data_IF_552558942326
#
_entry.id   IF_552558942326
#
_cell.length_a   1.000
_cell.length_b   1.000
_cell.length_c   1.000
_cell.angle_alpha   90.00
_cell.angle_beta   90.00
_cell.angle_gamma   90.00
#
_symmetry.space_group_name_H-M   'P 1'
#
loop_
_entity.id
_entity.type
_entity.pdbx_description
1 polymer ?
#
# COMPACT_ATOMS: atom_id res chain seq x y z
N UNK A 1 -19.47 25.70 10.25
CA UNK A 1 -18.44 25.52 9.07
C UNK A 1 -18.34 26.50 8.11
N UNK A 2 -17.30 26.61 7.69
CA UNK A 2 -16.78 27.40 6.54
C UNK A 2 -16.82 26.88 5.18
N UNK A 3 -17.20 27.74 4.22
CA UNK A 3 -17.81 27.32 3.06
C UNK A 3 -16.74 28.52 2.19
N UNK A 4 -16.57 27.84 0.92
CA UNK A 4 -15.83 28.37 0.11
C UNK A 4 -16.59 27.89 -1.28
N UNK A 5 -16.76 28.86 -2.25
CA UNK A 5 -17.19 28.14 -3.41
C UNK A 5 -16.42 29.38 -4.67
N UNK A 6 -15.82 28.78 -5.55
CA UNK A 6 -15.28 29.84 -6.86
C UNK A 6 -15.58 28.90 -8.24
N UNK A 7 -16.28 29.65 -8.80
CA UNK A 7 -16.84 29.25 -10.31
C UNK A 7 -16.28 29.70 -11.41
N UNK A 8 -15.21 28.82 -12.09
CA UNK A 8 -14.45 29.40 -13.57
C UNK A 8 -15.17 28.71 -15.04
N UNK A 9 -15.79 29.64 -16.11
CA UNK A 9 -15.68 29.81 -17.17
C UNK A 9 -14.05 28.93 -17.82
N UNK A 10 -14.29 27.75 -17.97
CA UNK A 10 -13.07 27.08 -18.67
C UNK A 10 -12.67 27.70 -20.21
N UNK A 11 -13.49 27.89 -20.71
CA UNK A 11 -12.91 28.52 -21.71
C UNK A 11 -12.24 30.20 -21.82
N UNK A 12 -12.96 30.90 -20.81
CA UNK A 12 -12.46 32.55 -20.86
C UNK A 12 -12.00 32.61 -19.78
N UNK A 13 -11.56 31.75 -19.06
CA UNK A 13 -11.01 32.00 -17.17
C UNK A 13 -11.88 33.09 -16.34
N UNK A 14 -13.08 33.40 -16.95
CA UNK A 14 -13.98 34.14 -16.62
C UNK A 14 -14.37 33.04 -14.81
N UNK A 15 -14.62 34.06 -13.94
CA UNK A 15 -14.80 33.97 -12.63
C UNK A 15 -16.20 34.66 -12.41
N UNK A 16 -17.25 34.13 -12.61
CA UNK A 16 -18.52 34.95 -12.49
C UNK A 16 -19.55 34.97 -11.11
N UNK A 17 -18.44 33.80 -10.25
CA UNK A 17 -19.18 34.35 -9.22
C UNK A 17 -17.79 33.10 -7.60
N UNK A 18 -17.63 33.77 -6.69
CA UNK A 18 -16.73 33.73 -5.91
C UNK A 18 -17.53 33.93 -4.06
N UNK A 19 -17.33 32.97 -3.53
CA UNK A 19 -17.87 33.35 -2.33
C UNK A 19 -16.23 32.65 -1.51
N UNK A 20 -16.10 33.71 -0.68
CA UNK A 20 -14.60 32.80 0.29
C UNK A 20 -13.64 32.03 -0.78
N UNK A 21 -13.87 32.38 -1.73
CA UNK A 21 -12.57 31.27 -2.72
C UNK A 21 -11.40 31.45 -2.66
N UNK A 22 -10.91 33.08 -1.99
CA UNK A 22 -9.66 33.01 -1.68
C UNK A 22 -8.87 32.45 -0.13
N UNK A 23 -10.15 32.23 0.49
CA UNK A 23 -9.96 31.71 2.80
C UNK A 23 -9.17 30.91 2.00
N UNK A 24 -8.05 30.61 2.90
CA UNK A 24 -7.53 29.13 2.72
C UNK A 24 -8.15 27.93 3.97
N UNK A 25 -8.49 26.82 3.15
CA UNK A 25 -9.66 26.18 3.38
C UNK A 25 -8.09 24.97 3.78
N UNK A 26 -8.72 23.64 4.73
CA UNK A 26 -7.84 22.18 4.55
C UNK A 26 -9.01 21.36 3.71
N UNK A 27 -7.87 20.69 3.08
CA UNK A 27 -8.14 20.39 1.55
C UNK A 27 -8.87 19.29 1.40
N UNK A 28 -8.31 18.16 2.96
CA UNK A 28 -8.43 17.02 2.99
C UNK A 28 -8.43 15.66 2.01
N UNK A 29 -9.22 15.43 1.43
CA UNK A 29 -9.00 14.14 0.45
C UNK A 29 -9.33 14.76 -0.24
N UNK A 30 -9.40 16.40 -1.07
CA UNK A 30 -9.52 16.81 -2.34
C UNK A 30 -8.00 17.01 -2.54
N UNK A 31 -7.12 16.85 -1.72
CA UNK A 31 -5.34 16.31 -2.03
C UNK A 31 -5.83 15.48 -2.81
N UNK A 32 -6.13 14.56 -2.67
CA UNK A 32 -5.82 13.42 -3.89
C UNK A 32 -6.00 13.56 -5.61
N UNK A 33 -7.29 14.28 -6.07
CA UNK A 33 -6.91 15.63 -7.19
C UNK A 33 -5.93 15.65 -7.42
N UNK A 34 -5.47 16.45 -6.79
CA UNK A 34 -3.93 17.16 -6.92
C UNK A 34 -2.52 16.11 -6.61
N UNK A 35 -2.56 15.25 -5.95
CA UNK A 35 -1.49 14.13 -5.98
C UNK A 35 -1.90 13.11 -6.81
N UNK A 36 -3.24 12.81 -7.36
CA UNK A 36 -3.20 12.07 -8.53
C UNK A 36 -3.23 12.72 -10.25
N UNK A 37 -3.23 13.99 -10.35
CA UNK A 37 -2.96 14.81 -11.52
C UNK A 37 -1.47 14.66 -11.41
N UNK A 38 -0.89 15.35 -10.60
CA UNK A 38 0.91 14.95 -10.71
C UNK A 38 1.73 13.90 -11.11
N UNK A 39 1.29 12.65 -10.29
CA UNK A 39 1.09 11.18 -10.72
C UNK A 39 1.03 10.81 -12.16
N UNK A 40 -0.18 11.12 -12.72
CA UNK A 40 -0.19 10.86 -13.81
C UNK A 40 0.78 11.61 -15.16
N UNK A 41 0.73 13.23 -14.50
CA UNK A 41 1.54 13.96 -15.56
C UNK A 41 2.92 13.64 -15.32
N UNK A 42 3.62 13.11 -14.13
CA UNK A 42 4.65 12.52 -13.63
C UNK A 42 5.30 11.19 -14.30
N UNK A 43 4.29 9.92 -13.98
CA UNK A 43 4.59 9.10 -14.16
C UNK A 43 4.14 8.29 -15.70
N UNK A 44 2.97 9.12 -15.96
CA UNK A 44 2.81 8.26 -17.15
C UNK A 44 1.27 7.11 -16.92
N UNK A 45 0.38 7.06 -18.10
CA UNK A 45 -1.01 6.12 -17.42
C UNK A 45 -0.63 4.72 -17.39
N UNK A 46 0.82 4.48 -18.43
CA UNK A 46 1.39 3.05 -18.63
C UNK A 46 2.01 2.75 -17.38
N UNK A 47 2.27 3.59 -16.51
CA UNK A 47 3.07 3.35 -15.09
C UNK A 47 2.20 1.79 -14.39
N UNK A 48 3.66 1.06 -13.84
CA UNK A 48 2.99 -0.12 -13.18
C UNK A 48 3.84 -0.20 -12.07
N UNK A 49 3.69 -0.51 -10.52
CA UNK A 49 4.31 -1.23 -9.30
C UNK A 49 4.53 -2.31 -9.95
N UNK A 50 5.82 -2.40 -9.50
CA UNK A 50 6.77 -4.04 -9.53
C UNK A 50 7.38 -4.34 -8.18
N UNK A 51 6.63 -4.93 -7.73
CA UNK A 51 6.78 -6.14 -6.78
C UNK A 51 7.81 -7.23 -7.48
N UNK A 52 8.91 -7.48 -6.62
CA UNK A 52 9.76 -8.50 -7.54
C UNK A 52 10.19 -9.17 -6.13
N UNK A 53 10.52 -10.91 -6.50
CA UNK A 53 11.29 -11.75 -5.91
C UNK A 53 12.33 -11.69 -6.21
N UNK A 54 13.62 -11.98 -5.54
CA UNK A 54 14.90 -12.11 -6.44
C UNK A 54 15.59 -13.36 -5.20
N UNK A 55 16.28 -14.47 -5.98
CA UNK A 55 16.71 -15.33 -5.19
C UNK A 55 18.41 -15.42 -5.62
N UNK A 56 18.94 -16.13 -5.27
CA UNK A 56 20.34 -17.11 -5.66
C UNK A 56 20.12 -17.78 -6.59
N UNK A 57 21.27 -18.08 -7.31
CA UNK A 57 21.29 -18.78 -8.81
C UNK A 57 21.60 -20.54 -8.22
N UNK A 58 22.29 -20.30 -7.26
CA UNK A 58 22.94 -21.79 -6.25
C UNK A 58 22.07 -22.46 -6.12
N UNK A 59 22.14 -23.72 -6.55
CA UNK A 59 20.76 -25.17 -6.26
C UNK A 59 21.57 -26.13 -5.99
N UNK A 60 20.54 -26.81 -5.18
CA UNK A 60 21.17 -28.17 -5.05
C UNK A 60 19.81 -29.61 -5.44
N UNK A 61 19.60 -29.52 -6.42
CA UNK A 61 18.42 -30.15 -6.95
C UNK A 61 17.80 -29.41 -6.70
N UNK A 62 16.41 -29.91 -5.84
CA UNK A 62 14.88 -28.81 -6.08
C UNK A 62 15.66 -27.93 -4.78
N UNK A 63 16.01 -27.92 -3.86
CA UNK A 63 16.41 -26.85 -3.36
C UNK A 63 17.82 -25.80 -3.86
N UNK A 64 16.69 -24.59 -2.84
CA UNK A 64 17.75 -23.17 -3.48
C UNK A 64 18.49 -22.77 -2.19
N UNK A 65 19.94 -22.63 -2.83
CA UNK A 65 21.01 -22.51 -1.51
C UNK A 65 20.77 -20.76 -1.37
N UNK A 66 20.67 -19.94 -0.04
CA UNK A 66 20.96 -18.74 0.19
C UNK A 66 19.21 -18.18 -0.01
N UNK A 67 19.45 -17.27 0.28
CA UNK A 67 18.28 -16.16 0.96
C UNK A 67 17.16 -15.78 -0.72
N UNK A 68 15.64 -15.65 -0.10
CA UNK A 68 15.01 -14.58 -1.33
C UNK A 68 14.70 -13.16 -0.87
N UNK A 69 14.86 -12.44 -1.59
CA UNK A 69 14.45 -11.12 -1.46
C UNK A 69 13.34 -10.63 -2.31
N UNK A 70 12.36 -10.36 -1.55
CA UNK A 70 11.16 -9.65 -1.46
C UNK A 70 11.53 -7.87 -1.62
N UNK A 71 11.55 -7.53 -3.33
CA UNK A 71 11.44 -5.96 -3.08
C UNK A 71 9.86 -5.25 -3.42
N UNK A 72 9.85 -4.37 -2.67
CA UNK A 72 8.71 -3.61 -2.69
C UNK A 72 8.77 -2.32 -3.14
N UNK A 73 7.89 -1.96 -3.91
CA UNK A 73 8.10 -0.14 -5.00
C UNK A 73 6.53 0.14 -4.26
N UNK A 74 5.94 0.13 -3.07
CA UNK A 74 4.86 0.30 -2.91
C UNK A 74 3.32 0.74 -3.82
N UNK A 75 3.49 -0.79 -4.02
CA UNK A 75 2.25 -1.17 -4.65
C UNK A 75 0.75 -1.25 -3.69
N UNK A 76 -0.07 -0.52 -4.00
CA UNK A 76 -1.23 -0.31 -3.12
C UNK A 76 -2.05 -1.27 -3.41
N UNK A 77 -2.21 -2.26 -4.04
CA UNK A 77 -3.20 -2.90 -4.46
C UNK A 77 -3.25 -4.38 -4.05
N UNK A 78 -2.19 -4.93 -3.23
CA UNK A 78 -2.39 -5.81 -2.38
C UNK A 78 -3.19 -6.00 -0.89
N UNK A 79 -4.43 -6.07 -1.69
CA UNK A 79 -5.60 -5.85 -0.62
C UNK A 79 -7.07 -6.20 -1.60
N UNK A 80 -8.45 -6.28 -1.23
CA UNK A 80 -9.57 -6.46 -1.82
C UNK A 80 -9.95 -4.88 -2.01
N UNK A 81 -10.48 -4.71 -3.50
CA UNK A 81 -10.91 -5.49 -4.37
C UNK A 81 -10.47 -5.79 -5.58
N UNK A 82 -8.77 -5.37 -5.53
CA UNK A 82 -7.92 -5.59 -6.19
C UNK A 82 -7.68 -6.73 -6.59
N UNK A 83 -7.08 -7.46 -5.46
CA UNK A 83 -7.11 -9.22 -5.53
C UNK A 83 -8.29 -9.89 -4.63
N UNK A 84 -8.66 -11.21 -4.82
CA UNK A 84 -9.00 -12.06 -4.31
C UNK A 84 -9.13 -12.08 -2.47
N UNK A 85 -7.99 -11.80 -2.05
CA UNK A 85 -7.09 -12.03 -1.21
C UNK A 85 -5.90 -10.98 -1.01
N UNK A 86 -5.88 -10.51 0.09
CA UNK A 86 -4.08 -9.92 0.33
C UNK A 86 -3.24 -10.57 0.33
N UNK A 87 -3.11 -11.91 0.49
CA UNK A 87 -2.17 -13.40 0.26
C UNK A 87 -1.68 -13.94 -1.32
N UNK A 88 -3.10 -13.22 -1.95
CA UNK A 88 -2.89 -13.62 -3.40
C UNK A 88 -1.82 -13.69 -4.48
N UNK A 89 -0.98 -12.31 -4.08
CA UNK A 89 -0.15 -11.78 -5.11
C UNK A 89 1.40 -13.26 -4.47
N UNK A 90 1.44 -13.29 -3.24
CA UNK A 90 2.30 -14.18 -2.83
C UNK A 90 2.31 -15.39 -3.52
N UNK A 91 0.94 -15.56 -3.63
CA UNK A 91 1.09 -17.39 -4.11
C UNK A 91 1.42 -17.15 -5.58
N UNK A 92 0.93 -16.03 -6.44
CA UNK A 92 1.56 -16.15 -7.69
C UNK A 92 2.86 -15.97 -7.47
N UNK A 93 3.49 -15.83 -6.72
CA UNK A 93 5.45 -15.62 -6.86
C UNK A 93 5.59 -16.90 -6.19
N UNK A 94 5.00 -17.25 -5.39
CA UNK A 94 5.24 -18.99 -5.14
C UNK A 94 5.41 -19.95 -5.77
N UNK A 95 4.08 -19.90 -6.94
CA UNK A 95 3.89 -20.31 -7.73
C UNK A 95 4.82 -20.17 -9.10
N UNK A 96 5.54 -19.26 -9.68
CA UNK A 96 6.47 -18.68 -10.38
C UNK A 96 7.61 -19.44 -9.59
N UNK A 97 7.90 -19.11 -8.72
CA UNK A 97 9.33 -19.87 -8.14
C UNK A 97 9.08 -21.58 -8.30
N UNK A 98 7.82 -22.02 -7.60
CA UNK A 98 7.71 -23.62 -8.06
C UNK A 98 7.51 -24.36 -9.36
N UNK A 99 7.56 -22.99 -10.44
CA UNK A 99 7.45 -23.40 -11.98
C UNK A 99 9.47 -23.77 -12.54
N UNK A 100 10.01 -22.65 -11.84
CA UNK A 100 11.70 -23.05 -12.21
C UNK A 100 12.00 -24.59 -11.10
N UNK A 101 11.13 -25.71 -10.46
CA UNK A 101 11.40 -26.75 -10.28
C UNK A 101 11.94 -26.29 -8.58
N UNK A 102 11.40 -25.13 -8.02
CA UNK A 102 12.25 -25.26 -6.46
C UNK A 102 11.29 -26.01 -5.86
N UNK A 103 11.76 -26.65 -4.32
CA UNK A 103 10.43 -27.02 -3.54
C UNK A 103 10.81 -26.68 -2.27
N UNK A 104 12.23 -26.11 -2.01
CA UNK A 104 12.44 -25.60 -0.73
C UNK A 104 13.27 -24.67 -0.83
N UNK A 105 13.99 -23.53 0.10
CA UNK A 105 14.16 -22.71 0.37
C UNK A 105 15.38 -23.28 1.37
N UNK A 106 16.70 -23.02 1.48
CA UNK A 106 17.61 -22.89 2.61
C UNK A 106 18.60 -21.51 2.68
N UNK A 107 17.51 -20.77 3.29
CA UNK A 107 17.58 -19.34 3.56
C UNK A 107 16.95 -18.22 4.18
N UNK A 108 16.91 -17.14 4.12
CA UNK A 108 16.00 -16.64 4.95
C UNK A 108 14.85 -15.81 3.81
N UNK A 109 13.74 -15.11 4.19
CA UNK A 109 13.20 -14.00 3.49
C UNK A 109 13.72 -12.96 3.57
N UNK A 110 14.38 -12.25 3.52
CA UNK A 110 14.55 -10.46 3.34
C UNK A 110 13.90 -9.83 2.73
N UNK A 111 12.83 -9.05 3.30
CA UNK A 111 12.14 -7.96 2.89
C UNK A 111 12.52 -6.76 2.69
N UNK A 112 13.01 -5.60 1.09
CA UNK A 112 13.63 -5.16 0.95
C UNK A 112 12.70 -4.12 0.40
N UNK A 113 12.50 -2.80 1.33
CA UNK A 113 11.25 -1.57 1.23
C UNK A 113 12.87 -0.29 0.91
N UNK A 114 13.81 -0.49 0.58
CA UNK A 114 15.03 0.19 0.99
C UNK A 114 14.72 1.82 -0.47
N UNK A 115 13.60 1.43 -0.94
CA UNK A 115 13.25 2.86 -2.20
C UNK A 115 12.07 3.55 -1.79
N UNK A 116 12.01 3.39 -0.67
CA UNK A 116 11.40 4.21 0.46
C UNK A 116 12.17 4.29 1.92
N UNK A 117 11.66 6.17 2.25
CA UNK A 117 12.82 6.71 3.84
C UNK A 117 11.74 5.87 4.93
N UNK A 118 12.13 5.90 6.07
CA UNK A 118 11.82 4.85 6.97
C UNK A 118 10.56 5.69 7.69
N UNK A 119 10.51 6.90 7.60
CA UNK A 119 9.17 7.82 7.57
C UNK A 119 7.68 7.25 7.44
N UNK A 120 7.52 5.94 7.94
CA UNK A 120 6.07 5.10 7.28
C UNK A 120 5.20 6.16 7.80
N UNK A 121 5.08 6.71 8.79
CA UNK A 121 3.82 7.78 9.32
C UNK A 121 4.30 9.39 9.01
N UNK A 122 3.48 10.41 8.07
CA UNK A 122 3.92 11.79 8.37
C UNK A 122 3.61 12.30 9.70
N UNK A 123 4.92 13.07 9.67
CA UNK A 123 4.87 13.88 11.39
C UNK A 123 3.60 14.83 11.40
N UNK A 124 3.26 15.09 10.50
CA UNK A 124 2.06 16.10 10.26
C UNK A 124 0.81 15.23 11.14
N UNK A 125 0.63 13.59 11.01
CA UNK A 125 -0.67 13.11 11.95
C UNK A 125 -0.47 12.77 12.90
N UNK A 126 -1.37 13.77 13.45
CA UNK A 126 -1.90 13.89 15.04
C UNK A 126 -2.41 12.02 15.61
N UNK A 127 -1.82 12.12 16.67
CA UNK A 127 -1.56 11.03 17.61
C UNK A 127 -3.33 10.37 17.79
N UNK A 128 -4.26 11.00 17.75
CA UNK A 128 -5.11 10.81 17.89
C UNK A 128 -5.84 9.96 16.69
N UNK A 129 -5.37 10.08 15.40
CA UNK A 129 -5.58 9.30 14.00
C UNK A 129 -4.87 7.75 13.75
N UNK A 130 -4.17 8.06 14.42
CA UNK A 130 -3.15 6.80 14.46
C UNK A 130 -3.17 5.71 14.52
N UNK A 131 -4.82 5.39 14.75
CA UNK A 131 -5.79 4.04 15.33
C UNK A 131 -6.48 4.13 13.92
N UNK A 132 -7.33 4.80 13.11
CA UNK A 132 -7.82 5.21 11.99
C UNK A 132 -6.73 4.34 10.99
N UNK A 133 -7.66 3.45 10.01
CA UNK A 133 -7.00 2.94 8.71
C UNK A 133 -6.50 4.07 7.59
N UNK A 134 -6.59 5.32 7.83
CA UNK A 134 -6.47 5.70 6.96
C UNK A 134 -5.10 6.61 7.07
N UNK A 135 -4.39 6.52 8.39
CA UNK A 135 -3.04 6.95 9.08
C UNK A 135 -2.12 5.33 8.77
N UNK A 136 -2.56 4.25 8.58
CA UNK A 136 -1.72 3.34 8.33
C UNK A 136 -0.21 3.78 8.11
N UNK A 137 0.67 2.82 8.63
CA UNK A 137 1.83 3.26 7.82
C UNK A 137 2.04 3.21 6.51
N UNK A 138 3.03 3.83 5.78
CA UNK A 138 3.19 3.33 4.31
C UNK A 138 5.08 2.85 4.26
N UNK A 139 4.90 2.33 3.46
CA UNK A 139 6.46 1.82 3.12
C UNK A 139 6.54 1.05 1.40
N UNK A 140 7.69 0.78 1.37
CA UNK A 140 7.63 -0.53 -0.13
C UNK A 140 7.13 -1.49 -0.42
N UNK A 141 6.63 -2.38 0.53
CA UNK A 141 5.84 -3.31 0.43
C UNK A 141 4.87 -3.23 1.32
N UNK A 142 3.58 -3.22 1.03
CA UNK A 142 2.41 -2.92 1.92
C UNK A 142 1.31 -4.33 1.62
N UNK A 143 0.61 -4.95 2.73
CA UNK A 143 0.15 -5.61 2.50
C UNK A 143 -1.66 -5.15 3.39
N UNK A 144 -2.65 -5.49 2.64
CA UNK A 144 -3.76 -5.16 3.20
C UNK A 144 -4.16 -3.91 3.83
N UNK A 145 -3.42 -2.67 2.60
CA UNK A 145 -3.04 -1.52 3.15
C UNK A 145 -2.32 -1.35 4.45
N UNK A 146 -1.58 -2.26 5.19
CA UNK A 146 -0.85 -2.33 6.32
C UNK A 146 -1.89 -1.77 7.71
N UNK A 147 -2.94 -2.64 7.33
CA UNK A 147 -3.94 -2.75 8.39
C UNK A 147 -4.37 -4.10 8.75
N UNK A 148 -4.50 -4.31 9.91
CA UNK A 148 -5.07 -5.37 10.69
C UNK A 148 -6.63 -5.19 11.17
N UNK A 149 -7.74 -5.63 10.89
CA UNK A 149 -8.84 -5.98 11.05
C UNK A 149 -8.87 -6.92 12.27
N UNK A 150 -9.10 -6.62 13.64
CA UNK A 150 -9.88 -7.44 14.67
C UNK A 150 -11.35 -7.11 14.88
N UNK A 151 -11.79 -8.45 14.57
CA UNK A 151 -13.23 -9.07 14.23
C UNK A 151 -13.53 -9.58 16.13
N UNK A 152 -14.31 -8.96 16.71
CA UNK A 152 -14.95 -10.01 17.78
C UNK A 152 -16.42 -9.99 18.15
N UNK A 153 -16.82 -11.70 18.20
CA UNK A 153 -18.09 -11.73 18.15
C UNK A 153 -18.67 -13.05 18.55
N UNK A 154 -19.60 -13.73 18.45
CA UNK A 154 -19.86 -15.00 19.03
C UNK A 154 -19.33 -16.26 19.20
N UNK A 155 -18.48 -16.79 17.74
CA UNK A 155 -17.27 -17.37 17.61
C UNK A 155 -15.87 -16.70 18.14
N UNK A 156 -15.45 -16.35 19.31
CA UNK A 156 -14.51 -15.63 19.41
C UNK A 156 -14.05 -14.65 18.72
N UNK A 157 -12.56 -14.29 18.51
CA UNK A 157 -11.79 -13.15 17.93
C UNK A 157 -11.22 -13.52 17.04
N UNK A 158 -10.66 -13.00 15.59
CA UNK A 158 -10.21 -13.38 14.38
C UNK A 158 -9.89 -11.60 13.78
N UNK A 159 -8.62 -11.96 13.20
CA UNK A 159 -7.45 -11.19 12.71
C UNK A 159 -7.89 -11.74 11.24
N UNK A 160 -8.30 -10.33 10.51
CA UNK A 160 -7.80 -10.53 9.38
C UNK A 160 -6.74 -8.81 8.77
N UNK A 161 -5.61 -9.52 8.14
CA UNK A 161 -5.12 -10.84 7.68
C UNK A 161 -4.31 -11.40 8.86
N UNK A 162 -4.66 -12.26 9.00
CA UNK A 162 -4.18 -13.64 10.13
C UNK A 162 -2.86 -13.88 9.32
N UNK A 163 -1.79 -13.20 9.99
CA UNK A 163 -0.28 -13.04 9.47
C UNK A 163 0.36 -13.90 10.80
N UNK A 164 -0.51 -14.96 11.73
CA UNK A 164 0.56 -15.34 12.59
C UNK A 164 1.19 -14.53 13.78
N UNK A 165 1.58 -12.93 12.85
CA UNK A 165 2.26 -12.35 14.30
C UNK A 165 1.39 -11.66 15.45
N UNK A 166 0.07 -11.73 15.17
CA UNK A 166 -0.86 -11.75 16.33
C UNK A 166 -1.14 -12.26 17.58
N UNK A 167 -0.91 -12.35 18.94
CA UNK A 167 -1.52 -13.34 19.44
C UNK A 167 -3.13 -13.14 20.34
N UNK A 168 -3.81 -13.22 19.85
CA UNK A 168 -5.48 -12.89 19.83
C UNK A 168 -5.81 -14.07 21.24
N UNK A 169 -6.21 -12.94 22.10
CA UNK A 169 -6.27 -13.68 23.96
C UNK A 169 -7.68 -13.41 24.35
N UNK A 170 -8.60 -14.06 24.16
CA UNK A 170 -10.10 -14.26 25.06
C UNK A 170 -9.79 -14.18 26.61
#
# INVERSE_FOLDING_TARGET
GTVGVSTQVLKSGKVPFTYNGTKPMVPASNMKVVTTAVALDTLGEDFRFETRLYGPKQRDGKTLKGDLVLKGAGDPSFYPPFVDNSLAPFKSMIDALKRTGVREVEGDLIVDDSDFDRQFIPKSYHDRYLLDSYAAPVGGLGLNRNVVTVSVGPNGITAEPNTGSLKLVN
#
